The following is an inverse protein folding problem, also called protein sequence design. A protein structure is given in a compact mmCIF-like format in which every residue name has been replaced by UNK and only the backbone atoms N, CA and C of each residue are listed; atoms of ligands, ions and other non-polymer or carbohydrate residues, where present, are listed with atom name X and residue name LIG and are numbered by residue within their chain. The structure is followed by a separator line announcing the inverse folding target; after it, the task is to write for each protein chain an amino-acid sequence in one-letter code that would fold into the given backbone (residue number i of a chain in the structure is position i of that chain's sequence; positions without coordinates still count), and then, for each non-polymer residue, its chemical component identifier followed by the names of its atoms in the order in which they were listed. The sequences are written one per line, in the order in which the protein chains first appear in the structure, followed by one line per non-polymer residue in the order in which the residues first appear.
data_IF_724260578560
#
_entry.id   IF_724260578560
#
_cell.length_a   1.000
_cell.length_b   1.000
_cell.length_c   1.000
_cell.angle_alpha   90.00
_cell.angle_beta   90.00
_cell.angle_gamma   90.00
#
_symmetry.space_group_name_H-M   'P 1'
#
loop_
_entity.id
_entity.type
_entity.pdbx_description
1 polymer ?
#
# COMPACT_ATOMS: atom_id res chain seq x y z
N UNK A 1 10.15 -6.55 30.31
CA UNK A 1 8.62 -6.49 30.39
C UNK A 1 8.63 -7.35 28.79
N UNK A 2 7.76 -8.87 28.33
CA UNK A 2 7.95 -8.99 27.13
C UNK A 2 6.38 -9.03 27.59
N UNK A 3 5.56 -7.96 26.27
CA UNK A 3 4.84 -7.60 25.92
C UNK A 3 4.20 -8.64 24.95
N UNK A 4 3.76 -10.44 25.97
CA UNK A 4 3.23 -11.67 24.77
C UNK A 4 1.85 -10.94 24.43
N UNK A 5 1.42 -10.22 23.64
CA UNK A 5 -0.06 -10.56 22.93
C UNK A 5 -0.54 -11.75 22.98
N UNK A 6 -1.76 -11.73 23.61
CA UNK A 6 -2.32 -13.50 23.78
C UNK A 6 -2.80 -14.85 22.43
N UNK A 7 -1.50 -14.16 21.62
CA UNK A 7 -1.62 -14.26 19.90
C UNK A 7 -0.85 -15.58 20.06
N UNK A 8 0.00 -15.81 20.10
CA UNK A 8 1.45 -16.93 20.17
C UNK A 8 0.82 -18.27 20.32
N UNK A 9 0.00 -18.36 21.44
CA UNK A 9 -0.42 -19.82 21.77
C UNK A 9 -1.31 -20.36 20.90
N UNK A 10 -1.97 -19.63 19.87
CA UNK A 10 -3.19 -19.80 18.86
C UNK A 10 -2.55 -20.25 17.60
N UNK A 11 -1.61 -19.46 17.47
CA UNK A 11 -0.97 -19.78 16.45
C UNK A 11 -0.09 -21.11 15.88
N UNK A 12 -0.33 -22.18 14.90
CA UNK A 12 0.49 -23.04 14.73
C UNK A 12 1.81 -22.92 14.99
N UNK A 13 2.49 -24.48 15.40
CA UNK A 13 4.16 -24.67 15.36
C UNK A 13 5.13 -23.99 14.41
N UNK A 14 4.38 -24.25 13.10
CA UNK A 14 4.69 -24.32 12.02
C UNK A 14 5.25 -22.20 11.78
N UNK A 15 4.47 -21.73 12.07
CA UNK A 15 4.46 -20.12 11.66
C UNK A 15 5.06 -19.61 12.55
N UNK A 16 5.69 -20.64 13.78
CA UNK A 16 6.72 -19.13 14.42
C UNK A 16 8.34 -18.89 14.29
N UNK A 17 8.19 -19.48 13.39
CA UNK A 17 9.97 -19.50 13.15
C UNK A 17 10.02 -18.88 11.92
N UNK A 18 9.28 -18.67 11.28
CA UNK A 18 9.36 -17.48 10.07
C UNK A 18 9.04 -16.07 10.50
N UNK A 19 9.79 -15.77 9.57
CA UNK A 19 9.38 -14.25 9.87
C UNK A 19 10.07 -13.51 8.17
N UNK A 20 9.70 -12.00 8.05
CA UNK A 20 10.25 -11.41 7.46
C UNK A 20 11.16 -10.18 7.62
N UNK A 21 12.12 -9.60 7.28
CA UNK A 21 13.34 -8.76 7.93
C UNK A 21 12.81 -7.71 6.78
N UNK A 22 12.23 -6.28 7.36
CA UNK A 22 11.95 -5.00 6.67
C UNK A 22 13.15 -3.99 7.10
N UNK A 23 13.55 -3.13 6.21
CA UNK A 23 13.97 -1.72 6.47
C UNK A 23 13.34 -0.72 6.02
N UNK A 24 13.05 0.38 6.28
CA UNK A 24 12.18 1.69 5.83
C UNK A 24 13.50 2.90 5.97
N UNK A 25 13.74 3.62 4.33
CA UNK A 25 14.60 4.51 4.74
C UNK A 25 14.49 5.87 4.00
N UNK A 26 14.69 6.86 5.14
CA UNK A 26 14.24 8.12 4.09
C UNK A 26 15.80 8.58 3.40
N UNK A 27 16.14 8.42 2.33
CA UNK A 27 17.28 9.43 2.10
C UNK A 27 17.24 10.88 1.57
N UNK A 28 18.35 11.43 1.09
CA UNK A 28 18.23 13.27 0.75
C UNK A 28 18.40 13.23 -0.98
N UNK A 29 18.78 12.10 -1.59
CA UNK A 29 18.72 11.15 -3.31
C UNK A 29 17.99 10.27 -3.42
N UNK A 30 17.88 10.11 -4.76
CA UNK A 30 17.59 8.69 -5.07
C UNK A 30 18.95 8.02 -5.18
N UNK A 31 18.52 6.57 -5.26
CA UNK A 31 20.28 5.47 -5.23
C UNK A 31 19.90 5.32 -6.46
N UNK A 32 19.27 6.23 -7.80
CA UNK A 32 19.80 5.79 -9.58
C UNK A 32 19.79 7.01 -9.81
N UNK A 33 21.33 7.98 -10.18
CA UNK A 33 21.41 9.13 -10.28
C UNK A 33 20.93 9.36 -11.90
N UNK A 34 20.00 8.82 -12.71
CA UNK A 34 19.80 9.02 -14.19
C UNK A 34 18.25 9.39 -14.30
N UNK A 35 17.36 9.46 -13.04
CA UNK A 35 16.37 9.94 -13.35
C UNK A 35 15.37 9.57 -11.73
N UNK A 36 15.20 11.02 -11.37
CA UNK A 36 14.54 11.26 -9.68
C UNK A 36 13.15 11.19 -10.18
N UNK A 37 12.27 10.93 -10.81
CA UNK A 37 11.04 10.89 -11.06
C UNK A 37 10.78 9.45 -10.73
N UNK A 38 11.43 8.51 -10.78
CA UNK A 38 11.27 7.10 -10.91
C UNK A 38 10.83 6.19 -9.82
N UNK A 39 10.36 5.03 -9.94
CA UNK A 39 10.31 3.86 -9.11
C UNK A 39 11.60 3.10 -9.52
N UNK A 40 11.79 2.78 -8.34
CA UNK A 40 12.75 1.79 -8.66
C UNK A 40 12.81 0.10 -8.05
N UNK A 41 13.14 -0.92 -8.49
CA UNK A 41 12.89 -2.23 -8.05
C UNK A 41 13.95 -2.91 -8.43
N UNK A 42 14.92 -3.10 -7.16
CA UNK A 42 16.21 -3.84 -7.89
C UNK A 42 16.44 -5.03 -6.64
N UNK A 43 16.70 -6.11 -7.06
CA UNK A 43 17.05 -7.39 -6.44
C UNK A 43 18.50 -7.39 -5.80
N UNK A 44 18.71 -7.50 -4.89
CA UNK A 44 20.06 -7.71 -4.57
C UNK A 44 20.39 -9.35 -4.51
N UNK A 45 21.41 -9.67 -4.81
CA UNK A 45 21.72 -11.34 -4.50
C UNK A 45 22.00 -11.84 -3.26
N UNK A 46 21.81 -13.04 -2.31
CA UNK A 46 22.23 -13.12 -1.04
C UNK A 46 23.49 -13.10 -0.76
N UNK A 47 23.74 -12.60 -0.40
CA UNK A 47 25.32 -12.36 0.85
C UNK A 47 25.41 -12.66 2.61
N UNK A 48 26.84 -12.60 2.68
CA UNK A 48 26.98 -13.53 4.22
C UNK A 48 26.35 -14.31 5.16
N UNK A 49 25.72 -15.69 3.97
CA UNK A 49 25.08 -16.96 4.35
C UNK A 49 23.96 -16.80 4.09
N UNK A 50 23.21 -15.53 4.04
CA UNK A 50 21.76 -15.88 3.06
C UNK A 50 21.38 -16.54 1.99
N UNK A 51 20.30 -17.13 2.31
CA UNK A 51 19.57 -17.97 1.30
C UNK A 51 19.04 -17.12 -0.13
N UNK A 52 18.42 -16.19 0.54
CA UNK A 52 17.29 -15.20 0.39
C UNK A 52 17.58 -13.95 -1.11
N UNK A 53 17.38 -13.58 -2.09
CA UNK A 53 17.85 -12.20 -2.20
C UNK A 53 17.00 -11.11 -1.49
N UNK A 54 17.87 -9.75 -1.17
CA UNK A 54 17.34 -8.61 -0.85
C UNK A 54 16.34 -7.77 -1.94
N UNK A 55 15.20 -7.87 -1.62
CA UNK A 55 14.39 -6.58 -2.55
C UNK A 55 14.63 -5.00 -2.28
N UNK A 56 15.04 -4.04 -2.91
CA UNK A 56 14.97 -3.16 -2.98
C UNK A 56 13.69 -2.08 -3.65
N UNK A 57 13.03 -1.37 -2.85
CA UNK A 57 11.85 -0.61 -3.12
C UNK A 57 12.22 0.59 -3.64
N UNK A 58 12.66 1.38 -4.10
CA UNK A 58 13.04 3.23 -3.99
C UNK A 58 11.61 4.08 -4.98
N UNK A 59 10.90 5.06 -3.73
CA UNK A 59 10.06 5.52 -3.93
C UNK A 59 10.15 7.19 -4.21
N UNK A 60 10.12 7.89 -5.12
CA UNK A 60 10.48 9.20 -5.23
C UNK A 60 9.07 9.95 -4.74
N UNK A 61 9.44 11.36 -4.70
CA UNK A 61 7.85 11.90 -4.55
C UNK A 61 6.62 11.85 -5.47
N UNK A 62 7.47 11.72 -6.71
CA UNK A 62 6.23 11.16 -8.15
C UNK A 62 4.90 10.04 -7.82
N UNK A 63 5.19 9.58 -6.33
CA UNK A 63 5.00 8.31 -5.85
C UNK A 63 3.56 9.08 -4.84
N UNK A 64 3.86 9.97 -4.49
CA UNK A 64 3.20 10.95 -3.20
C UNK A 64 3.92 9.39 -1.78
N UNK A 65 4.64 8.87 -1.76
CA UNK A 65 5.21 8.77 -0.78
C UNK A 65 6.15 9.09 0.26
N UNK A 66 6.80 10.79 -0.37
CA UNK A 66 7.07 11.62 0.15
C UNK A 66 7.83 13.42 -0.36
N UNK A 67 7.76 14.14 0.41
CA UNK A 67 8.04 15.34 -0.03
C UNK A 67 8.96 15.65 -0.79
N UNK A 68 9.05 16.50 -1.64
CA UNK A 68 10.43 16.88 -2.78
C UNK A 68 11.71 16.68 -2.38
N UNK A 69 12.53 16.30 -2.66
CA UNK A 69 13.84 16.60 -2.51
C UNK A 69 14.45 15.22 -0.97
N UNK A 70 13.28 14.11 -1.05
CA UNK A 70 13.61 13.16 -0.58
C UNK A 70 13.15 11.83 -1.05
N UNK A 71 13.56 10.98 -0.91
CA UNK A 71 13.17 9.25 -1.03
C UNK A 71 12.62 8.42 -0.18
N UNK A 72 12.00 7.35 -0.35
CA UNK A 72 11.97 6.47 0.28
C UNK A 72 11.96 5.22 0.21
N UNK A 73 12.90 4.27 0.81
CA UNK A 73 13.60 3.32 0.26
C UNK A 73 12.88 1.94 0.94
N UNK A 74 12.45 0.99 0.60
CA UNK A 74 12.11 -0.22 1.41
C UNK A 74 13.10 -1.21 1.09
N UNK A 75 13.66 -1.67 1.86
CA UNK A 75 14.33 -3.38 1.79
C UNK A 75 13.67 -4.45 2.23
N UNK A 76 13.67 -5.47 1.57
CA UNK A 76 12.51 -6.58 2.07
C UNK A 76 13.31 -8.00 1.79
N UNK A 77 13.62 -8.74 2.86
CA UNK A 77 13.77 -10.54 2.52
C UNK A 77 13.12 -11.64 3.59
N UNK A 78 13.29 -12.36 3.05
CA UNK A 78 13.44 -13.60 3.95
C UNK A 78 13.94 -13.33 5.06
N UNK A 79 13.28 -13.66 6.44
CA UNK A 79 14.28 -13.14 7.81
C UNK A 79 15.27 -14.48 8.27
N UNK A 80 16.59 -14.25 8.56
CA UNK A 80 17.16 -15.32 9.20
C UNK A 80 17.32 -14.72 10.80
N UNK A 81 17.95 -13.69 10.74
CA UNK A 81 18.15 -12.96 12.55
C UNK A 81 17.36 -11.71 12.63
N UNK A 82 18.15 -10.82 13.12
CA UNK A 82 17.21 -9.83 13.15
C UNK A 82 16.96 -8.37 11.76
N UNK A 83 16.14 -8.20 12.04
CA UNK A 83 15.79 -6.75 10.83
C UNK A 83 17.49 -5.87 10.24
N UNK A 84 18.20 -5.60 11.16
CA UNK A 84 19.78 -5.00 11.15
C UNK A 84 20.57 -5.69 10.82
N UNK A 85 20.58 -6.86 11.22
CA UNK A 85 21.81 -7.97 10.32
C UNK A 85 21.67 -8.44 9.04
N UNK A 86 19.89 -8.63 9.13
CA UNK A 86 19.63 -9.34 7.40
C UNK A 86 19.78 -8.25 6.37
N UNK A 87 19.79 -6.95 6.56
CA UNK A 87 19.58 -6.18 6.04
C UNK A 87 21.01 -4.63 5.94
N UNK A 88 22.13 -4.88 6.51
CA UNK A 88 22.88 -4.69 7.05
C UNK A 88 23.76 -4.84 5.42
N UNK A 89 23.89 -6.06 4.70
CA UNK A 89 24.40 -5.86 3.50
C UNK A 89 24.22 -4.91 2.91
N UNK A 90 22.73 -4.90 2.52
CA UNK A 90 22.25 -3.79 1.64
C UNK A 90 22.73 -2.62 1.74
N UNK A 91 22.56 -2.38 3.22
CA UNK A 91 22.55 -0.74 4.18
C UNK A 91 24.47 -0.45 3.51
N UNK A 92 25.19 -1.31 3.37
CA UNK A 92 26.72 -1.02 3.70
C UNK A 92 26.81 -0.42 1.95
N UNK A 93 26.29 -1.45 0.95
CA UNK A 93 26.37 -1.43 -0.27
C UNK A 93 25.62 0.00 -0.61
N UNK A 94 24.54 0.00 -0.92
CA UNK A 94 23.09 1.42 -0.98
C UNK A 94 23.83 2.58 -0.25
N UNK A 95 23.93 2.72 1.00
CA UNK A 95 24.10 4.13 1.60
C UNK A 95 25.35 4.58 2.06
N UNK A 96 25.49 5.85 2.27
CA UNK A 96 26.33 6.60 3.02
C UNK A 96 25.82 6.60 4.61
N UNK A 97 27.20 6.01 5.66
CA UNK A 97 27.26 6.12 6.70
C UNK A 97 27.27 7.33 6.90
N UNK A 98 26.75 7.86 8.47
CA UNK A 98 26.76 9.66 9.11
C UNK A 98 28.34 10.05 9.21
N UNK A 99 28.87 8.39 9.76
CA UNK A 99 30.04 8.79 10.45
C UNK A 99 31.39 8.58 9.30
N UNK A 100 31.06 8.96 7.99
CA UNK A 100 32.31 9.06 7.44
C UNK A 100 32.77 10.54 7.33
N UNK A 101 33.58 11.10 7.71
CA UNK A 101 34.20 12.37 7.53
C UNK A 101 34.67 12.72 7.04
N UNK A 102 35.43 12.44 5.80
CA UNK A 102 35.26 12.82 4.51
C UNK A 102 34.64 12.43 3.50
N UNK A 103 33.70 13.26 2.53
CA UNK A 103 33.62 12.50 1.90
C UNK A 103 34.68 12.22 0.56
N UNK A 104 34.47 10.97 0.42
CA UNK A 104 34.98 10.97 -1.26
C UNK A 104 34.31 11.50 -2.54
N UNK A 105 34.99 12.03 -2.99
CA UNK A 105 34.81 13.19 -4.69
C UNK A 105 34.05 11.87 -5.07
N UNK A 106 33.90 10.68 -5.25
CA UNK A 106 33.17 9.81 -5.51
C UNK A 106 32.07 8.80 -5.39
N UNK A 107 32.20 9.07 -4.16
CA UNK A 107 31.00 8.38 -3.40
C UNK A 107 29.60 8.86 -3.72
N UNK A 108 28.63 8.68 -4.88
CA UNK A 108 27.46 9.01 -4.91
C UNK A 108 26.18 8.45 -4.71
N UNK A 109 26.41 7.40 -2.88
CA UNK A 109 25.24 7.31 -2.42
C UNK A 109 24.57 7.32 -1.52
N UNK A 110 23.26 7.61 -1.79
CA UNK A 110 22.74 8.96 -1.19
C UNK A 110 22.75 8.44 0.93
N UNK A 111 22.63 9.72 1.24
CA UNK A 111 22.84 9.80 2.55
C UNK A 111 21.41 9.36 3.52
N UNK A 112 21.61 8.38 4.28
CA UNK A 112 20.11 8.14 5.46
C UNK A 112 20.09 9.09 6.24
N UNK A 113 19.10 9.64 5.92
CA UNK A 113 18.09 10.66 7.40
C UNK A 113 17.55 10.19 8.51
N UNK A 114 16.43 9.28 8.10
CA UNK A 114 16.18 8.27 8.97
C UNK A 114 15.94 6.65 8.28
N UNK A 115 15.66 5.79 9.79
CA UNK A 115 15.83 4.67 9.44
C UNK A 115 15.25 3.85 10.74
N UNK A 116 14.11 2.92 10.23
CA UNK A 116 13.48 2.01 10.50
C UNK A 116 13.70 0.43 10.35
N UNK A 117 14.06 -0.44 11.49
CA UNK A 117 14.50 -2.07 11.28
C UNK A 117 13.26 -3.13 11.59
N UNK A 118 12.20 -3.63 11.20
CA UNK A 118 11.28 -4.25 12.05
C UNK A 118 11.84 -6.05 11.21
N UNK A 119 11.67 -6.66 12.22
CA UNK A 119 10.69 -8.03 12.07
C UNK A 119 9.53 -8.26 11.76
N UNK A 120 8.91 -8.74 10.96
CA UNK A 120 7.23 -9.39 11.07
C UNK A 120 7.51 -10.51 10.89
N UNK A 121 6.28 -11.21 11.17
CA UNK A 121 6.03 -12.62 11.54
C UNK A 121 5.60 -13.11 10.25
N UNK A 122 5.74 -14.33 9.65
CA UNK A 122 5.43 -14.60 8.11
C UNK A 122 4.37 -15.78 8.19
N UNK A 123 3.23 -15.72 8.40
CA UNK A 123 2.37 -16.53 8.54
C UNK A 123 1.86 -17.29 7.28
N UNK A 124 2.21 -16.76 5.90
CA UNK A 124 2.01 -17.42 4.81
C UNK A 124 1.83 -18.76 4.16
N UNK A 125 1.06 -19.23 3.32
CA UNK A 125 1.31 -20.84 3.73
C UNK A 125 1.11 -21.70 5.24
N UNK A 126 0.75 -20.98 5.84
CA UNK A 126 0.10 -21.95 7.09
C UNK A 126 -1.11 -21.96 7.37
N UNK A 127 -1.47 -23.36 7.80
CA UNK A 127 -2.91 -23.61 8.15
C UNK A 127 -2.88 -22.90 9.71
N UNK A 128 -3.80 -21.92 10.00
CA UNK A 128 -3.77 -21.05 10.60
C UNK A 128 -4.94 -21.63 11.35
N UNK A 129 -5.74 -22.53 10.91
CA UNK A 129 -7.20 -22.81 10.95
C UNK A 129 -7.53 -23.92 11.63
N UNK A 130 -6.17 -24.81 11.72
CA UNK A 130 -6.50 -26.08 12.73
C UNK A 130 -7.33 -26.20 13.87
N UNK A 131 -7.12 -25.22 14.77
CA UNK A 131 -7.69 -25.47 16.23
C UNK A 131 -8.71 -24.03 16.52
N UNK A 132 -9.04 -23.69 15.22
CA UNK A 132 -10.45 -22.45 14.92
C UNK A 132 -11.54 -23.34 15.11
N UNK A 133 -12.33 -22.58 15.87
CA UNK A 133 -13.91 -22.86 16.04
C UNK A 133 -14.19 -22.59 14.28
N UNK A 134 -15.21 -22.92 13.50
CA UNK A 134 -15.57 -23.31 12.51
C UNK A 134 -16.28 -22.07 11.62
N UNK A 135 -16.93 -21.03 12.80
CA UNK A 135 -17.21 -19.78 12.58
C UNK A 135 -16.54 -18.79 12.85
N UNK A 136 -15.06 -19.11 12.73
CA UNK A 136 -13.85 -17.60 13.59
C UNK A 136 -13.05 -18.34 12.37
N UNK A 137 -12.29 -17.50 10.94
CA UNK A 137 -11.19 -17.63 9.81
C UNK A 137 -10.31 -16.91 10.64
N UNK A 138 -9.16 -17.14 10.53
CA UNK A 138 -7.79 -16.53 10.81
C UNK A 138 -7.17 -16.47 9.24
N UNK A 139 -6.72 -15.38 9.06
CA UNK A 139 -5.62 -14.97 7.54
C UNK A 139 -4.71 -14.78 8.11
N UNK A 140 -3.40 -14.84 7.12
CA UNK A 140 -2.05 -14.60 7.15
C UNK A 140 -1.99 -13.23 7.03
N UNK A 141 -1.22 -12.70 7.61
CA UNK A 141 -0.45 -11.35 7.84
C UNK A 141 0.51 -11.14 6.36
N UNK A 142 1.15 -10.17 6.28
CA UNK A 142 2.24 -9.94 4.93
C UNK A 142 3.08 -10.81 5.10
N UNK A 143 3.82 -11.61 3.90
CA UNK A 143 4.69 -12.01 4.09
C UNK A 143 6.35 -11.25 3.62
N UNK A 144 7.12 -12.25 2.80
CA UNK A 144 8.34 -11.12 2.35
C UNK A 144 8.08 -10.66 0.62
N UNK A 145 6.44 -11.75 0.39
CA UNK A 145 6.80 -11.21 -1.03
C UNK A 145 6.15 -9.66 -1.29
N UNK A 146 6.28 -9.59 -2.82
CA UNK A 146 6.31 -7.88 -2.84
C UNK A 146 4.59 -7.77 -3.92
N UNK A 147 3.90 -9.00 -4.23
CA UNK A 147 2.92 -8.43 -4.74
C UNK A 147 1.68 -9.65 -3.62
N UNK A 148 0.30 -9.24 -4.29
CA UNK A 148 -0.68 -9.44 -3.18
C UNK A 148 -1.24 -10.89 -3.66
N UNK A 149 -0.24 -11.78 -4.55
CA UNK A 149 -1.06 -13.31 -5.31
C UNK A 149 -1.72 -14.10 -3.71
N UNK A 150 -0.93 -14.42 -2.39
CA UNK A 150 -1.35 -14.97 -1.54
C UNK A 150 -2.78 -14.28 -0.84
N UNK A 151 -2.50 -13.37 -0.58
CA UNK A 151 -3.89 -12.27 -0.03
C UNK A 151 -5.26 -12.61 -1.38
N UNK A 152 -4.87 -12.50 -2.22
CA UNK A 152 -5.76 -12.49 -3.28
C UNK A 152 -6.84 -14.14 -2.72
N UNK A 153 -5.41 -14.79 -3.37
CA UNK A 153 -6.02 -16.38 -3.42
C UNK A 153 -6.94 -16.87 -1.86
N UNK A 154 -6.18 -16.07 -0.45
CA UNK A 154 -6.88 -16.59 0.59
C UNK A 154 -7.80 -16.11 1.21
N UNK A 155 -8.08 -14.73 0.30
CA UNK A 155 -9.93 -13.69 0.44
C UNK A 155 -10.91 -14.75 -0.14
N UNK A 156 -10.39 -15.33 -1.59
CA UNK A 156 -11.08 -16.20 -2.05
C UNK A 156 -11.50 -17.48 -1.78
N UNK A 157 -10.60 -18.04 -1.14
CA UNK A 157 -10.97 -19.76 0.12
C UNK A 157 -11.68 -19.30 0.76
N UNK A 158 -11.59 -17.89 1.71
CA UNK A 158 -12.52 -17.76 2.73
C UNK A 158 -14.18 -16.93 2.07
N UNK A 159 -13.61 -16.69 1.10
CA UNK A 159 -15.56 -16.09 0.84
C UNK A 159 -15.80 -17.59 0.24
N UNK A 160 -15.57 -18.37 -0.54
CA UNK A 160 -16.22 -19.10 -1.05
C UNK A 160 -16.40 -20.36 0.14
N UNK A 161 -15.74 -20.47 1.58
CA UNK A 161 -16.48 -20.67 2.76
C UNK A 161 -17.78 -20.34 2.59
N UNK A 162 -17.58 -19.10 3.39
CA UNK A 162 -18.44 -18.27 3.80
C UNK A 162 -20.08 -18.30 2.73
N UNK A 163 -19.68 -18.35 1.45
CA UNK A 163 -20.78 -17.82 0.36
C UNK A 163 -20.61 -18.50 -0.80
N UNK A 164 -21.13 -20.24 -0.27
CA UNK A 164 -20.88 -21.17 -1.55
C UNK A 164 -21.64 -20.88 -2.88
N UNK A 165 -20.50 -21.00 -3.67
CA UNK A 165 -21.39 -20.73 -5.30
C UNK A 165 -21.67 -19.38 -5.40
N UNK A 166 -21.12 -18.61 -4.82
CA UNK A 166 -21.50 -17.30 -4.96
C UNK A 166 -19.94 -16.40 -5.75
N UNK A 167 -20.07 -15.67 -7.01
CA UNK A 167 -19.00 -15.02 -7.42
C UNK A 167 -17.84 -14.14 -6.42
N UNK A 168 -16.83 -14.52 -6.71
CA UNK A 168 -15.93 -13.77 -5.91
C UNK A 168 -15.67 -12.41 -6.64
N UNK A 169 -16.06 -11.30 -5.89
CA UNK A 169 -15.77 -9.52 -6.82
C UNK A 169 -16.46 -9.35 -7.67
N UNK A 170 -18.03 -9.88 -7.97
CA UNK A 170 -18.47 -9.14 -9.15
C UNK A 170 -18.48 -7.71 -9.40
N UNK A 171 -18.52 -7.60 -10.84
CA UNK A 171 -18.57 -5.98 -11.00
C UNK A 171 -19.89 -5.40 -10.72
N UNK A 172 -19.43 -4.26 -9.51
CA UNK A 172 -20.17 -3.67 -9.12
C UNK A 172 -21.40 -3.18 -10.32
N UNK A 173 -23.08 -3.07 -10.09
CA UNK A 173 -23.89 -2.53 -11.52
C UNK A 173 -23.32 -1.31 -11.50
N UNK A 174 -23.37 -0.57 -13.01
CA UNK A 174 -22.97 0.21 -13.07
C UNK A 174 -24.42 1.35 -12.46
N UNK A 175 -23.82 2.64 -11.69
CA UNK A 175 -25.45 3.27 -11.75
C UNK A 175 -26.14 3.96 -12.14
N UNK A 176 -25.76 4.38 -13.59
CA UNK A 176 -26.34 4.72 -14.55
C UNK A 176 -27.16 4.09 -15.42
N UNK A 177 -27.02 2.66 -14.77
CA UNK A 177 -27.99 1.73 -15.37
C UNK A 177 -29.37 0.86 -14.51
N UNK A 178 -29.05 2.04 -13.47
CA UNK A 178 -30.74 1.68 -12.63
C UNK A 178 -31.76 2.66 -13.03
N UNK A 179 -32.40 2.08 -13.40
CA UNK A 179 -33.56 2.65 -13.72
C UNK A 179 -34.32 3.08 -12.31
N UNK A 180 -34.69 4.57 -12.48
CA UNK A 180 -35.70 5.20 -11.28
C UNK A 180 -37.48 5.17 -11.91
N UNK A 181 -38.06 4.26 -11.59
CA UNK A 181 -39.66 4.73 -12.16
C UNK A 181 -39.55 5.79 -11.37
N UNK A 182 -39.21 7.27 -11.95
CA UNK A 182 -40.40 8.63 -11.18
C UNK A 182 -42.24 8.48 -11.61
N UNK A 183 -42.40 7.74 -10.85
CA UNK A 183 -43.85 6.78 -10.55
C UNK A 183 -44.61 8.37 -11.00
N UNK A 184 -45.09 7.60 -11.86
CA UNK A 184 -46.69 8.49 -12.36
C UNK A 184 -47.54 7.36 -12.37
N UNK A 185 -47.71 6.83 -11.55
CA UNK A 185 -48.95 5.73 -11.37
C UNK A 185 -48.90 5.84 -9.60
N UNK A 186 -50.14 6.96 -9.42
CA UNK A 186 -50.83 7.34 -8.18
C UNK A 186 -51.56 6.45 -8.47
N UNK A 187 -52.38 5.96 -7.28
CA UNK A 187 -53.58 5.08 -7.00
C UNK A 187 -53.24 3.51 -7.20
N UNK A 188 -52.86 2.21 -6.57
CA UNK A 188 -53.35 1.62 -6.03
C UNK A 188 -52.39 0.47 -5.59
N UNK A 189 -52.31 0.61 -4.48
CA UNK A 189 -51.69 -0.64 -3.79
C UNK A 189 -51.01 -0.62 -2.16
N UNK A 190 -52.16 -1.04 -1.20
CA UNK A 190 -52.01 -1.20 -0.15
C UNK A 190 -50.49 -1.40 0.35
N UNK A 191 -49.29 -0.42 1.13
CA UNK A 191 -48.16 -0.53 1.77
C UNK A 191 -48.37 0.01 3.05
N UNK A 192 -49.10 -0.95 4.06
CA UNK A 192 -48.85 -0.48 5.49
C UNK A 192 -47.37 -0.64 6.03
N UNK A 193 -46.93 0.72 6.08
CA UNK A 193 -45.80 0.99 6.94
C UNK A 193 -46.41 1.87 7.34
N UNK A 194 -46.61 2.45 8.74
CA UNK A 194 -46.72 3.39 9.93
C UNK A 194 -45.21 3.85 10.18
N UNK A 195 -44.69 4.60 9.24
CA UNK A 195 -43.30 5.44 10.46
C UNK A 195 -43.97 6.44 11.04
N UNK A 196 -44.38 6.64 12.07
CA UNK A 196 -44.29 8.04 12.80
C UNK A 196 -43.35 8.47 12.66
N UNK A 197 -43.36 9.78 12.15
CA UNK A 197 -42.28 11.19 12.32
C UNK A 197 -43.07 12.35 12.14
N UNK A 198 -42.70 12.67 14.04
CA UNK A 198 -44.23 14.08 13.87
C UNK A 198 -43.13 15.09 13.44
N UNK A 199 -43.09 16.21 12.51
CA UNK A 199 -42.80 17.03 11.60
C UNK A 199 -43.08 18.65 12.33
N UNK A 200 -42.03 19.27 12.84
CA UNK A 200 -41.68 20.41 12.76
C UNK A 200 -40.95 21.30 12.92
N UNK A 201 -40.63 21.81 11.56
CA UNK A 201 -40.44 23.45 11.11
C UNK A 201 -39.19 24.14 10.59
N UNK A 202 -38.90 23.93 9.22
CA UNK A 202 -38.97 24.86 8.90
C UNK A 202 -38.18 26.48 8.01
N UNK A 203 -37.89 26.94 7.69
CA UNK A 203 -37.55 28.22 7.06
C UNK A 203 -36.18 28.51 6.53
N UNK A 204 -35.55 28.06 5.54
CA UNK A 204 -35.43 28.99 4.06
C UNK A 204 -34.83 29.64 3.84
N UNK A 205 -33.89 29.85 2.54
CA UNK A 205 -33.51 30.89 1.76
C UNK A 205 -32.41 30.60 1.40
N UNK A 206 -32.17 30.04 0.44
CA UNK A 206 -31.73 30.74 -0.89
C UNK A 206 -30.64 31.46 -1.53
N UNK A 207 -30.11 31.19 -2.67
CA UNK A 207 -28.66 31.80 -3.34
C UNK A 207 -28.27 30.92 -4.07
N UNK A 208 -29.06 30.77 -5.46
CA UNK A 208 -28.37 30.20 -6.59
C UNK A 208 -28.20 31.37 -7.39
N UNK A 209 -27.23 31.11 -8.27
CA UNK A 209 -26.84 31.97 -9.76
C UNK A 209 -25.47 31.31 -10.38
N UNK A 210 -26.14 30.84 -11.02
CA UNK A 210 -25.69 29.96 -12.82
C UNK A 210 -24.52 30.39 -13.25
N UNK A 211 -23.40 30.03 -13.54
CA UNK A 211 -22.47 29.42 -14.87
C UNK A 211 -21.97 30.54 -15.46
N UNK A 212 -20.81 30.86 -16.24
CA UNK A 212 -20.66 30.84 -17.66
C UNK A 212 -19.10 30.42 -17.78
N UNK A 213 -19.11 29.65 -18.56
CA UNK A 213 -18.31 28.56 -19.25
C UNK A 213 -17.51 30.41 -20.21
N UNK A 214 -16.24 30.27 -20.38
CA UNK A 214 -15.78 30.63 -22.30
C UNK A 214 -14.33 29.70 -21.46
N UNK A 215 -14.25 28.93 -23.04
CA UNK A 215 -12.70 28.67 -23.93
C UNK A 215 -13.08 29.85 -25.18
N UNK A 216 -11.83 29.86 -25.15
CA UNK A 216 -11.34 31.08 -26.34
C UNK A 216 -9.77 30.40 -26.32
N UNK A 217 -8.74 29.47 -27.27
CA UNK A 217 -8.64 29.68 -28.71
C UNK A 217 -7.60 30.13 -28.34
N UNK A 218 -6.34 29.69 -29.78
CA UNK A 218 -5.02 29.66 -29.90
C UNK A 218 -4.15 31.31 -30.26
N UNK A 219 -2.98 31.22 -29.90
CA UNK A 219 -1.97 31.99 -30.66
C UNK A 219 -0.79 31.53 -30.52
N UNK A 220 -0.68 30.99 -32.00
CA UNK A 220 1.08 30.95 -32.26
C UNK A 220 1.25 31.92 -32.95
N UNK A 221 2.83 31.98 -32.42
CA UNK A 221 3.43 33.30 -33.67
C UNK A 221 5.08 32.79 -33.50
N UNK A 222 5.78 32.50 -34.45
CA UNK A 222 7.08 31.77 -34.73
C UNK A 222 8.08 33.68 -35.05
N UNK A 223 9.13 33.02 -34.71
CA UNK A 223 10.09 33.63 -35.52
C UNK A 223 10.53 34.82 -35.10
N UNK A 224 11.84 35.09 -34.90
CA UNK A 224 12.77 36.67 -34.94
C UNK A 224 14.21 36.70 -33.97
N UNK A 225 14.95 36.02 -34.18
CA UNK A 225 16.12 36.92 -34.51
C UNK A 225 17.35 36.92 -33.14
N UNK A 226 18.60 36.13 -33.73
CA UNK A 226 19.89 36.67 -33.01
C UNK A 226 19.92 37.83 -32.29
N UNK A 227 21.04 38.29 -31.18
CA UNK A 227 22.39 38.09 -31.61
C UNK A 227 23.17 38.67 -30.62
N UNK A 228 24.77 37.91 -30.59
CA UNK A 228 25.67 37.86 -29.65
C UNK A 228 26.06 36.84 -28.47
#
# INVERSE_FOLDING_TARGET
MEGGLASEALLPENSRNRKSSRGIYITDKSLCTDDQDQITLMHLPPANGQTDPITVMELSPATYACPKGLHVVHLTCQGCNSAEEDLKPAEDLLFKHVEQVEPEPTDTRPRVLWSLHLNQMDNTGCDLNEKTPENVVLVAGPGATLDFEHSILEARQVFEKICPGEEFLPKAPNPEDIIFDDGQEAANGDSGFEADVNDEGADQEEGHSQDTDSEVDAGVAEEGSEWS
#
